data_IF_228633030915
#
_entry.id   IF_228633030915
#
_cell.length_a   1.000
_cell.length_b   1.000
_cell.length_c   1.000
_cell.angle_alpha   90.00
_cell.angle_beta   90.00
_cell.angle_gamma   90.00
#
_symmetry.space_group_name_H-M   'P 1'
#
loop_
_entity.id
_entity.type
_entity.pdbx_description
1 polymer ?
#
# COMPACT_ATOMS: atom_id res chain seq x y z
N UNK A 1 35.08 -8.75 46.44
CA UNK A 1 33.93 -8.24 46.33
C UNK A 1 34.21 -8.93 45.23
N UNK A 2 32.86 -9.62 44.58
CA UNK A 2 31.98 -9.98 43.33
C UNK A 2 31.03 -8.70 42.83
N UNK A 3 30.89 -8.07 42.25
CA UNK A 3 29.43 -8.63 40.88
C UNK A 3 29.87 -8.70 39.76
N UNK A 4 30.44 -8.97 39.02
CA UNK A 4 29.43 -8.43 37.39
C UNK A 4 28.08 -8.42 36.95
N UNK A 5 28.22 -7.31 36.35
CA UNK A 5 27.25 -6.58 35.82
C UNK A 5 26.89 -7.27 34.53
N UNK A 6 25.46 -8.62 34.19
CA UNK A 6 25.93 -9.07 33.47
C UNK A 6 23.49 -8.64 32.96
N UNK A 7 23.68 -8.02 32.35
CA UNK A 7 21.76 -7.55 31.95
C UNK A 7 22.15 -6.96 30.41
N UNK A 8 22.39 -7.70 29.81
CA UNK A 8 22.42 -7.30 28.12
C UNK A 8 22.31 -8.46 26.87
N UNK A 9 21.35 -9.79 27.76
CA UNK A 9 21.21 -10.76 27.06
C UNK A 9 19.88 -11.93 26.94
N UNK A 10 18.64 -11.07 27.87
CA UNK A 10 17.19 -11.82 27.61
C UNK A 10 16.87 -11.46 26.60
N UNK A 11 16.86 -9.74 25.92
CA UNK A 11 15.41 -9.41 24.89
C UNK A 11 16.40 -9.52 23.66
N UNK A 12 17.49 -10.43 23.21
CA UNK A 12 17.76 -10.82 21.98
C UNK A 12 17.62 -12.19 22.11
N UNK A 13 17.66 -12.90 22.83
CA UNK A 13 17.41 -14.36 22.68
C UNK A 13 15.93 -14.56 22.80
N UNK A 14 15.13 -13.74 22.94
CA UNK A 14 13.83 -14.21 22.39
C UNK A 14 13.20 -13.94 20.95
N UNK A 15 13.99 -13.31 20.52
CA UNK A 15 13.68 -12.73 19.02
C UNK A 15 14.41 -13.80 18.27
N UNK A 16 15.70 -14.12 18.56
CA UNK A 16 16.65 -14.47 17.64
C UNK A 16 16.22 -16.43 18.24
N UNK A 17 15.15 -16.60 19.13
CA UNK A 17 14.59 -17.67 19.72
C UNK A 17 13.29 -18.32 18.97
N UNK A 18 13.06 -17.27 18.51
CA UNK A 18 11.54 -17.14 17.89
C UNK A 18 12.09 -17.24 15.91
N UNK A 19 13.57 -16.91 15.78
CA UNK A 19 13.94 -17.09 14.05
C UNK A 19 14.08 -18.46 13.98
N UNK A 20 14.83 -18.97 15.18
CA UNK A 20 15.15 -20.64 15.07
C UNK A 20 13.99 -21.46 15.07
N UNK A 21 12.86 -21.18 14.94
CA UNK A 21 12.14 -22.45 14.53
C UNK A 21 11.00 -22.19 13.88
N UNK A 22 11.25 -21.10 13.01
CA UNK A 22 10.27 -21.30 11.59
C UNK A 22 11.01 -22.83 10.99
N UNK A 23 11.06 -23.63 10.85
CA UNK A 23 11.49 -25.05 9.62
C UNK A 23 11.47 -24.03 8.65
N UNK A 24 13.28 -24.23 7.99
CA UNK A 24 13.69 -23.95 6.91
C UNK A 24 12.68 -24.73 6.25
N UNK A 25 11.41 -24.60 5.36
CA UNK A 25 10.48 -24.63 4.21
C UNK A 25 11.62 -24.52 2.80
N UNK A 26 11.36 -25.91 2.41
CA UNK A 26 12.90 -25.67 0.98
C UNK A 26 12.05 -24.80 0.30
N UNK A 27 13.12 -24.27 -0.39
CA UNK A 27 12.51 -22.97 -1.64
C UNK A 27 11.71 -24.16 -2.50
N UNK A 28 11.52 -25.53 -2.95
CA UNK A 28 11.14 -25.96 -3.66
C UNK A 28 9.49 -26.54 -2.82
N UNK A 29 9.43 -26.17 -1.76
CA UNK A 29 8.31 -26.71 -1.12
C UNK A 29 7.12 -25.21 -1.39
N UNK A 30 7.89 -24.08 -0.99
CA UNK A 30 7.41 -22.84 -1.49
C UNK A 30 6.80 -22.39 -2.56
N UNK A 31 7.83 -22.70 -3.35
CA UNK A 31 7.35 -22.96 -5.41
C UNK A 31 6.16 -23.92 -5.35
N UNK A 32 6.22 -25.31 -4.88
CA UNK A 32 5.29 -26.26 -5.13
C UNK A 32 3.61 -25.52 -4.22
N UNK A 33 4.00 -24.82 -3.13
CA UNK A 33 2.80 -24.36 -2.54
C UNK A 33 2.00 -23.13 -3.16
N UNK A 34 3.02 -22.39 -3.56
CA UNK A 34 2.02 -21.02 -4.67
C UNK A 34 2.52 -21.85 -6.27
N UNK A 35 2.52 -22.39 -6.72
CA UNK A 35 2.25 -23.20 -7.67
C UNK A 35 0.86 -23.64 -7.38
N UNK A 36 0.49 -24.50 -6.69
CA UNK A 36 -0.58 -25.66 -6.47
C UNK A 36 -1.48 -24.39 -6.26
N UNK A 37 -1.27 -23.17 -5.09
CA UNK A 37 -2.12 -22.21 -4.80
C UNK A 37 -2.35 -21.52 -6.07
N UNK A 38 -1.84 -20.84 -7.14
CA UNK A 38 -1.96 -20.21 -7.89
C UNK A 38 -2.78 -21.16 -9.71
N UNK A 39 -1.87 -23.03 -8.80
CA UNK A 39 -2.98 -23.36 -9.98
C UNK A 39 -4.50 -24.23 -9.73
N UNK A 40 -4.77 -23.72 -8.52
CA UNK A 40 -5.78 -23.76 -7.59
C UNK A 40 -6.98 -22.56 -7.72
N UNK A 41 -6.46 -21.19 -8.13
CA UNK A 41 -7.06 -19.71 -8.11
C UNK A 41 -7.27 -19.63 -9.24
N UNK A 42 -6.41 -20.10 -10.84
CA UNK A 42 -6.42 -19.53 -11.53
C UNK A 42 -7.11 -21.08 -12.53
N UNK A 43 -7.46 -22.13 -12.18
CA UNK A 43 -8.28 -22.97 -13.37
C UNK A 43 -9.84 -23.11 -13.59
N UNK A 44 -10.36 -21.50 -12.80
CA UNK A 44 -11.32 -21.28 -12.86
C UNK A 44 -11.85 -20.06 -13.93
N UNK A 45 -10.98 -19.71 -14.88
CA UNK A 45 -11.27 -18.48 -15.39
C UNK A 45 -10.22 -18.34 -16.82
N UNK A 46 -11.14 -19.40 -17.46
CA UNK A 46 -10.65 -19.58 -18.78
C UNK A 46 -10.73 -18.46 -20.04
N UNK A 47 -9.37 -17.76 -20.53
CA UNK A 47 -9.13 -16.74 -21.52
C UNK A 47 -8.00 -15.58 -20.84
N UNK A 48 -7.98 -15.41 -19.53
CA UNK A 48 -6.77 -14.54 -19.21
C UNK A 48 -5.31 -14.72 -19.32
N UNK A 49 -4.34 -13.72 -19.48
CA UNK A 49 -3.31 -13.67 -19.70
C UNK A 49 -2.37 -14.58 -18.27
N UNK A 50 -1.79 -15.49 -17.99
CA UNK A 50 -1.52 -15.89 -16.48
C UNK A 50 -0.74 -15.19 -15.79
N UNK A 51 -1.19 -15.04 -14.62
CA UNK A 51 -0.54 -14.10 -13.57
C UNK A 51 0.94 -14.07 -13.34
N UNK A 52 1.51 -12.60 -13.85
CA UNK A 52 3.07 -12.88 -13.12
C UNK A 52 2.65 -11.85 -11.86
N UNK A 53 3.84 -13.04 -11.19
CA UNK A 53 4.15 -12.85 -9.87
C UNK A 53 5.97 -12.64 -9.80
N UNK A 54 5.60 -11.55 -9.18
CA UNK A 54 7.44 -10.31 -9.13
C UNK A 54 7.78 -10.68 -7.55
N UNK A 55 8.58 -10.37 -7.23
CA UNK A 55 9.54 -10.07 -6.09
C UNK A 55 11.26 -9.65 -5.87
N UNK A 56 10.80 -8.77 -4.68
CA UNK A 56 12.10 -8.11 -5.00
C UNK A 56 12.83 -8.05 -3.39
N UNK A 57 14.43 -8.13 -3.73
CA UNK A 57 14.88 -8.84 -2.20
C UNK A 57 16.03 -7.24 -1.83
N UNK A 58 15.60 -6.85 -0.88
CA UNK A 58 16.67 -5.48 -0.44
C UNK A 58 18.06 -6.10 -0.20
N UNK A 59 19.12 -5.80 -1.34
CA UNK A 59 20.53 -5.88 -0.68
C UNK A 59 20.97 -4.87 -1.62
N UNK A 60 20.78 -3.82 -2.02
CA UNK A 60 20.72 -2.49 -2.73
C UNK A 60 20.18 -2.10 -3.32
N UNK A 61 19.45 -0.85 -2.72
CA UNK A 61 18.49 0.01 -3.45
C UNK A 61 18.57 0.62 -4.51
N UNK A 62 18.72 0.28 -6.00
CA UNK A 62 18.00 0.98 -7.04
C UNK A 62 17.74 0.17 -7.89
N UNK A 63 16.26 0.10 -7.90
CA UNK A 63 15.38 -0.49 -9.32
C UNK A 63 15.98 -1.97 -9.69
N UNK A 64 15.11 -2.90 -8.91
CA UNK A 64 14.93 -4.00 -9.35
C UNK A 64 13.48 -4.03 -9.76
N UNK A 65 13.04 -3.28 -10.77
CA UNK A 65 11.79 -3.02 -11.94
C UNK A 65 12.17 -4.80 -13.04
N UNK A 66 11.36 -5.29 -12.31
CA UNK A 66 10.75 -6.80 -13.20
C UNK A 66 9.44 -6.42 -13.99
N UNK A 67 9.34 -5.22 -14.74
CA UNK A 67 8.67 -4.85 -15.53
C UNK A 67 8.87 -5.54 -16.77
N UNK A 68 8.29 -6.88 -16.98
CA UNK A 68 8.18 -6.97 -18.38
C UNK A 68 9.22 -7.88 -18.56
N UNK A 69 8.29 -8.99 -18.91
CA UNK A 69 8.73 -9.96 -19.92
C UNK A 69 7.34 -10.65 -20.40
N UNK A 70 7.39 -10.86 -21.54
CA UNK A 70 5.32 -11.86 -22.36
C UNK A 70 6.21 -13.07 -22.03
N UNK A 71 5.58 -13.51 -20.82
CA UNK A 71 5.88 -15.36 -21.12
C UNK A 71 5.28 -16.36 -22.37
N UNK A 72 6.02 -16.60 -23.12
CA UNK A 72 5.48 -17.59 -24.29
C UNK A 72 6.68 -18.74 -23.79
N UNK A 73 7.29 -18.45 -22.73
CA UNK A 73 8.10 -19.44 -22.66
C UNK A 73 8.84 -19.61 -21.01
N UNK A 74 7.87 -19.47 -19.79
CA UNK A 74 8.28 -19.50 -18.35
C UNK A 74 9.45 -18.82 -17.86
N UNK A 75 10.60 -18.12 -18.29
CA UNK A 75 11.70 -17.14 -17.66
C UNK A 75 11.33 -16.42 -16.58
N UNK A 76 10.26 -16.65 -15.95
CA UNK A 76 9.84 -15.81 -14.94
C UNK A 76 9.93 -16.71 -13.26
N UNK A 77 10.00 -18.26 -13.44
CA UNK A 77 10.49 -18.99 -12.96
C UNK A 77 11.85 -18.91 -12.66
N UNK A 78 12.41 -18.56 -13.47
CA UNK A 78 13.98 -18.77 -12.89
C UNK A 78 14.67 -17.45 -11.72
N UNK A 79 13.99 -16.33 -11.92
CA UNK A 79 14.00 -14.97 -11.18
C UNK A 79 13.24 -16.17 -9.46
N UNK A 80 12.34 -16.65 -9.71
CA UNK A 80 12.08 -17.42 -8.24
C UNK A 80 12.30 -18.12 -7.13
N UNK A 81 13.24 -18.76 -8.04
CA UNK A 81 14.28 -20.07 -7.92
C UNK A 81 15.42 -19.23 -6.96
N UNK A 82 15.19 -18.18 -7.35
CA UNK A 82 16.99 -17.41 -6.99
C UNK A 82 16.65 -16.65 -5.75
N UNK A 83 15.20 -15.82 -5.53
CA UNK A 83 14.52 -15.17 -4.78
C UNK A 83 14.02 -16.23 -3.95
N UNK A 84 13.59 -16.96 -3.51
CA UNK A 84 12.75 -18.13 -2.22
C UNK A 84 14.11 -18.65 -1.82
N UNK A 85 15.16 -18.70 -2.32
CA UNK A 85 16.41 -18.70 -1.23
C UNK A 85 16.45 -18.13 -0.18
N UNK A 86 16.07 -16.80 0.07
CA UNK A 86 16.77 -15.50 1.36
C UNK A 86 15.23 -15.23 2.25
N UNK A 87 15.57 -15.02 3.15
CA UNK A 87 14.09 -14.93 4.38
C UNK A 87 14.05 -12.96 4.23
N UNK A 88 14.24 -12.79 3.06
CA UNK A 88 14.50 -11.22 3.15
C UNK A 88 13.59 -10.27 1.81
N UNK A 89 12.16 -10.48 1.69
CA UNK A 89 11.68 -10.48 0.98
C UNK A 89 10.58 -9.18 1.51
N UNK A 90 10.38 -7.91 1.25
CA UNK A 90 9.96 -6.79 1.27
C UNK A 90 9.10 -6.44 0.18
N UNK A 91 8.92 -7.11 -0.59
CA UNK A 91 7.91 -6.54 -1.79
C UNK A 91 7.52 -7.95 -2.53
N UNK A 92 5.84 -7.69 -3.22
CA UNK A 92 5.39 -8.69 -3.74
C UNK A 92 4.63 -8.23 -4.99
N UNK A 93 4.59 -8.68 -5.65
CA UNK A 93 3.92 -7.86 -7.22
C UNK A 93 3.03 -8.88 -7.84
N UNK A 94 1.86 -9.00 -8.46
CA UNK A 94 0.72 -9.64 -8.92
C UNK A 94 0.17 -8.86 -10.44
N UNK A 95 0.23 -8.98 -11.46
CA UNK A 95 -0.22 -8.40 -12.47
C UNK A 95 -1.14 -9.35 -13.33
N UNK A 96 -2.22 -9.05 -13.52
CA UNK A 96 -3.18 -9.52 -14.41
C UNK A 96 -4.08 -10.41 -13.73
N UNK A 97 -4.23 -10.27 -12.08
CA UNK A 97 -4.78 -11.95 -11.78
C UNK A 97 -6.04 -10.73 -11.01
N UNK A 98 -7.15 -11.60 -10.98
CA UNK A 98 -8.66 -11.06 -10.22
C UNK A 98 -8.27 -11.11 -8.93
N UNK A 99 -8.77 -10.17 -8.70
CA UNK A 99 -8.47 -10.17 -7.28
C UNK A 99 -10.11 -10.66 -6.37
N UNK A 100 -10.13 -11.88 -6.21
CA UNK A 100 -11.20 -12.58 -5.81
C UNK A 100 -11.01 -13.49 -4.17
N UNK A 101 -11.94 -13.59 -3.47
CA UNK A 101 -11.72 -14.39 -1.88
C UNK A 101 -10.87 -15.09 -1.91
N UNK A 102 -10.90 -16.10 -2.81
CA UNK A 102 -9.59 -17.50 -3.48
C UNK A 102 -8.10 -16.78 -3.33
N UNK A 103 -8.10 -16.03 -4.21
CA UNK A 103 -6.69 -15.07 -4.10
C UNK A 103 -6.42 -14.28 -2.93
N UNK A 104 -7.37 -13.32 -2.44
CA UNK A 104 -7.18 -13.04 -1.03
C UNK A 104 -6.43 -14.40 0.10
N UNK A 105 -7.49 -15.68 0.15
CA UNK A 105 -6.46 -16.60 1.09
C UNK A 105 -5.03 -16.92 0.65
N UNK A 106 -4.57 -16.83 -0.48
CA UNK A 106 -3.41 -17.02 -1.03
C UNK A 106 -2.42 -16.09 -0.57
N UNK A 107 -2.84 -14.73 -0.56
CA UNK A 107 -2.35 -13.34 0.08
C UNK A 107 -1.79 -13.83 1.17
N UNK A 108 -2.81 -14.06 2.00
CA UNK A 108 -3.04 -14.19 3.64
C UNK A 108 -1.89 -15.27 3.78
N UNK A 109 -1.82 -16.31 3.20
CA UNK A 109 -0.80 -17.12 3.61
C UNK A 109 1.15 -17.02 3.20
N UNK A 110 1.08 -16.12 2.22
CA UNK A 110 2.11 -15.30 1.80
C UNK A 110 2.64 -14.81 2.71
N UNK A 111 1.67 -13.60 3.38
CA UNK A 111 1.91 -12.54 4.80
C UNK A 111 1.87 -13.30 5.77
N UNK A 112 1.58 -14.40 6.22
CA UNK A 112 2.05 -15.45 7.15
C UNK A 112 3.33 -15.93 7.23
N UNK A 113 3.52 -16.32 5.95
CA UNK A 113 5.09 -16.82 6.17
C UNK A 113 6.16 -15.67 5.84
N UNK A 114 5.72 -14.74 5.27
CA UNK A 114 6.81 -13.73 4.80
C UNK A 114 6.47 -12.41 5.67
N UNK A 115 7.01 -12.25 7.14
CA UNK A 115 6.13 -11.38 7.60
C UNK A 115 7.31 -10.01 7.79
N UNK A 116 8.37 -9.97 6.63
CA UNK A 116 8.90 -8.24 6.44
C UNK A 116 7.95 -8.09 4.96
N UNK A 117 7.18 -8.68 4.22
CA UNK A 117 6.40 -7.95 2.93
C UNK A 117 5.79 -6.79 3.46
N UNK A 118 6.11 -5.60 3.47
CA UNK A 118 5.68 -4.25 3.24
C UNK A 118 4.91 -3.18 1.90
N UNK A 119 5.21 -4.17 0.79
CA UNK A 119 5.16 -2.93 -0.54
C UNK A 119 4.22 -4.31 -1.50
N UNK A 120 3.29 -4.29 -1.80
CA UNK A 120 2.19 -4.43 -2.66
C UNK A 120 1.54 -3.92 -4.02
N UNK A 121 2.24 -4.79 -4.97
CA UNK A 121 1.85 -3.97 -6.45
C UNK A 121 0.65 -5.25 -6.93
N UNK A 122 -0.50 -4.46 -7.34
CA UNK A 122 -1.50 -4.83 -7.93
C UNK A 122 -1.93 -4.32 -8.94
N UNK A 123 -1.22 -4.86 -10.36
CA UNK A 123 -1.89 -3.76 -11.49
C UNK A 123 -2.43 -4.80 -12.51
N UNK A 124 -3.52 -4.03 -13.48
CA UNK A 124 -4.30 -4.62 -14.01
C UNK A 124 -4.71 -5.98 -13.36
N UNK A 125 -5.24 -5.86 -12.05
CA UNK A 125 -6.12 -7.28 -11.10
C UNK A 125 -7.60 -7.14 -11.51
N UNK A 126 -7.78 -6.28 -12.57
CA UNK A 126 -9.25 -6.50 -12.80
C UNK A 126 -10.41 -6.34 -11.62
N UNK A 127 -9.82 -4.92 -10.58
CA UNK A 127 -10.10 -4.97 -9.29
C UNK A 127 -11.67 -4.34 -9.16
N UNK A 128 -13.20 -4.99 -8.85
CA UNK A 128 -13.79 -4.17 -8.42
C UNK A 128 -14.20 -3.68 -6.90
N UNK A 129 -15.76 -3.71 -6.97
CA UNK A 129 -15.67 -2.97 -5.34
C UNK A 129 -15.46 -4.18 -4.18
N UNK A 130 -15.43 -5.08 -4.29
CA UNK A 130 -15.40 -6.42 -3.51
C UNK A 130 -13.95 -6.24 -3.56
N UNK A 131 -13.33 -6.69 -4.41
CA UNK A 131 -11.65 -6.39 -4.78
C UNK A 131 -11.36 -5.49 -4.23
N UNK A 132 -11.66 -4.50 -3.97
CA UNK A 132 -11.12 -3.16 -3.57
C UNK A 132 -11.11 -3.42 -1.65
N UNK A 133 -12.32 -4.15 -1.19
CA UNK A 133 -12.78 -3.99 -0.05
C UNK A 133 -11.65 -5.40 0.82
N UNK A 134 -11.15 -6.15 -0.38
CA UNK A 134 -10.63 -7.04 0.31
C UNK A 134 -9.16 -6.65 0.14
N UNK A 135 -8.89 -6.24 -0.16
CA UNK A 135 -7.13 -5.46 -0.19
C UNK A 135 -7.19 -5.05 0.89
N UNK A 136 -8.20 -3.78 1.32
CA UNK A 136 -8.62 -2.95 2.37
C UNK A 136 -8.27 -4.23 3.66
N UNK A 137 -8.80 -4.94 3.29
CA UNK A 137 -8.55 -5.89 4.99
C UNK A 137 -7.18 -6.71 4.84
N UNK A 138 -6.37 -6.37 3.99
CA UNK A 138 -4.48 -7.03 4.09
C UNK A 138 -3.92 -5.68 4.28
N UNK A 139 -4.21 -4.18 4.26
CA UNK A 139 -3.16 -3.26 4.79
C UNK A 139 -2.65 -2.88 5.99
N UNK A 140 -2.81 -4.02 6.95
CA UNK A 140 -2.46 -3.84 8.49
C UNK A 140 -1.05 -4.30 8.33
N UNK A 141 -0.44 -4.65 7.33
CA UNK A 141 1.01 -4.55 7.21
C UNK A 141 1.97 -4.18 6.01
N UNK A 142 0.92 -3.69 5.39
CA UNK A 142 1.48 -2.29 3.55
C UNK A 142 1.31 -1.26 4.09
N UNK A 143 2.83 -0.83 4.26
CA UNK A 143 3.10 0.21 3.59
C UNK A 143 2.93 1.14 2.37
N UNK A 144 3.05 0.21 1.15
CA UNK A 144 3.79 0.64 -0.43
C UNK A 144 2.37 -0.26 -0.89
N UNK A 145 1.63 0.51 -1.69
CA UNK A 145 0.41 0.11 -2.58
C UNK A 145 0.53 0.34 -3.37
N UNK A 146 0.45 -0.21 -5.12
CA UNK A 146 0.49 0.29 -6.07
C UNK A 146 -0.80 -0.65 -6.62
N UNK A 147 -1.80 -0.04 -7.45
CA UNK A 147 -2.76 -0.73 -7.74
C UNK A 147 -3.17 0.23 -8.99
N UNK A 148 -2.14 0.61 -9.52
CA UNK A 148 -2.02 1.04 -11.02
C UNK A 148 -2.75 0.50 -12.15
N UNK A 149 -3.41 1.09 -13.13
CA UNK A 149 -4.26 0.43 -14.39
C UNK A 149 -5.15 -0.85 -13.78
N UNK A 150 -5.84 -0.10 -12.88
CA UNK A 150 -7.17 -0.88 -12.14
C UNK A 150 -8.26 0.24 -12.13
N UNK A 151 -9.47 0.02 -12.80
CA UNK A 151 -10.55 0.81 -13.03
C UNK A 151 -11.59 0.35 -12.41
N UNK A 152 -11.85 0.94 -11.07
CA UNK A 152 -13.51 0.88 -10.54
C UNK A 152 -14.14 1.60 -11.05
N UNK A 153 -15.26 1.38 -11.43
CA UNK A 153 -16.36 2.33 -12.17
C UNK A 153 -16.81 3.79 -11.02
N UNK A 154 -17.10 2.99 -9.79
CA UNK A 154 -17.59 3.70 -8.94
C UNK A 154 -16.58 4.74 -8.34
N UNK A 155 -15.32 4.62 -8.43
CA UNK A 155 -14.65 5.08 -8.12
C UNK A 155 -14.03 5.58 -6.55
N UNK A 156 -14.39 4.70 -5.70
CA UNK A 156 -14.54 4.81 -4.41
C UNK A 156 -13.08 4.05 -3.67
N UNK A 157 -12.14 4.86 -4.14
CA UNK A 157 -10.42 4.17 -3.55
C UNK A 157 -10.18 5.06 -2.04
N UNK A 158 -11.80 6.36 -2.26
CA UNK A 158 -10.96 6.51 -0.35
C UNK A 158 -11.27 5.42 0.60
N UNK A 159 -11.78 4.50 0.27
CA UNK A 159 -11.91 3.41 1.50
C UNK A 159 -10.56 2.96 1.56
N UNK A 160 -9.74 2.83 0.30
CA UNK A 160 -7.97 2.62 0.97
C UNK A 160 -7.23 3.22 2.08
N UNK A 161 -7.98 4.28 2.45
CA UNK A 161 -7.49 5.57 3.05
C UNK A 161 -8.78 5.40 4.44
N UNK A 162 -10.51 5.00 4.35
CA UNK A 162 -10.34 5.09 5.53
C UNK A 162 -10.29 4.30 6.74
N UNK A 163 -9.22 2.81 6.44
CA UNK A 163 -9.07 1.96 7.88
C UNK A 163 -8.07 2.13 8.56
N UNK A 164 -8.00 1.61 9.58
CA UNK A 164 -6.77 1.76 10.51
C UNK A 164 -5.73 0.76 10.21
N UNK A 165 -4.84 1.58 9.18
CA UNK A 165 -3.66 1.38 8.56
C UNK A 165 -2.46 1.48 8.39
N UNK A 166 -1.42 1.01 8.11
CA UNK A 166 -0.15 1.92 8.13
C UNK A 166 0.39 2.13 6.75
N UNK A 167 -0.61 2.50 5.84
CA UNK A 167 -0.15 3.09 4.22
C UNK A 167 0.43 4.05 4.20
N UNK A 168 2.05 4.12 3.83
CA UNK A 168 2.68 5.72 3.70
C UNK A 168 2.34 5.70 2.19
N UNK A 169 2.42 4.93 1.37
CA UNK A 169 2.59 5.34 -0.18
C UNK A 169 1.46 4.58 -1.14
N UNK A 170 1.10 5.28 -1.63
CA UNK A 170 -0.15 4.68 -2.56
C UNK A 170 -0.15 5.36 -3.92
N UNK A 171 -0.18 4.32 -4.77
CA UNK A 171 -0.05 4.79 -6.59
C UNK A 171 -1.38 3.95 -6.98
N UNK A 172 -2.26 5.07 -7.91
CA UNK A 172 -3.27 4.89 -8.53
C UNK A 172 -3.06 5.51 -9.70
N UNK A 173 -2.30 5.32 -10.49
CA UNK A 173 -2.06 5.61 -12.27
C UNK A 173 -2.75 4.39 -13.41
N UNK A 174 -3.12 5.11 -14.06
CA UNK A 174 -4.33 4.94 -14.84
C UNK A 174 -5.19 4.11 -14.34
N UNK A 175 -5.92 4.49 -13.22
CA UNK A 175 -7.34 4.00 -12.91
C UNK A 175 -8.42 5.24 -12.99
N UNK A 176 -8.40 5.54 -14.52
CA UNK A 176 -9.60 6.37 -14.62
C UNK A 176 -10.14 7.50 -13.91
N UNK A 177 -9.32 7.74 -12.87
CA UNK A 177 -9.81 8.88 -11.96
C UNK A 177 -10.17 9.97 -12.36
N UNK A 178 -11.44 10.28 -12.15
CA UNK A 178 -12.27 11.84 -12.83
C UNK A 178 -12.33 12.69 -11.49
N UNK A 179 -13.26 13.62 -11.86
CA UNK A 179 -13.84 14.32 -10.72
C UNK A 179 -14.38 13.79 -9.38
N UNK A 180 -14.75 12.57 -9.64
CA UNK A 180 -15.71 12.07 -8.73
C UNK A 180 -14.62 11.63 -7.98
N UNK A 181 -13.83 10.62 -8.87
CA UNK A 181 -13.08 9.55 -8.00
C UNK A 181 -11.86 10.69 -7.30
N UNK A 182 -11.73 12.15 -7.60
CA UNK A 182 -10.93 12.81 -7.04
C UNK A 182 -11.55 13.28 -5.69
N UNK A 183 -12.68 14.08 -5.81
CA UNK A 183 -13.16 13.98 -4.43
C UNK A 183 -13.75 12.97 -3.70
N UNK A 184 -13.71 11.85 -3.98
CA UNK A 184 -13.90 10.90 -2.73
C UNK A 184 -12.63 10.53 -2.39
N UNK A 185 -11.20 10.48 -2.86
CA UNK A 185 -10.22 10.54 -2.36
C UNK A 185 -9.82 12.10 -1.33
N UNK A 186 -10.20 13.23 -2.01
CA UNK A 186 -10.36 14.33 -1.53
C UNK A 186 -10.73 14.56 0.19
N UNK A 187 -12.16 13.79 -0.05
CA UNK A 187 -12.85 13.67 1.41
C UNK A 187 -12.30 12.60 2.27
N UNK A 188 -11.75 11.76 2.02
CA UNK A 188 -10.79 10.73 2.84
C UNK A 188 -9.59 11.43 3.64
N UNK A 189 -8.98 12.24 2.60
CA UNK A 189 -7.90 13.25 2.95
C UNK A 189 -8.61 14.24 4.31
N UNK A 190 -9.10 14.66 3.69
CA UNK A 190 -9.41 15.73 4.37
C UNK A 190 -9.60 15.91 6.14
N UNK A 191 -10.41 14.77 6.80
CA UNK A 191 -10.61 14.17 7.78
C UNK A 191 -10.25 12.49 8.10
N UNK A 192 -9.69 12.54 9.05
CA UNK A 192 -8.57 11.49 9.35
C UNK A 192 -8.38 10.77 10.95
N UNK A 193 -8.59 10.00 11.40
CA UNK A 193 -8.38 9.58 12.66
C UNK A 193 -6.92 9.46 13.20
N UNK A 194 -6.74 10.13 14.09
CA UNK A 194 -4.94 10.29 14.84
C UNK A 194 -4.09 9.17 15.07
N UNK A 195 -5.10 8.27 15.27
CA UNK A 195 -4.22 6.69 15.13
C UNK A 195 -3.78 6.42 14.37
N UNK A 196 -4.09 6.25 12.76
CA UNK A 196 -3.64 5.04 12.22
C UNK A 196 -3.74 5.61 10.64
N UNK A 197 -3.01 6.86 10.66
CA UNK A 197 -3.09 7.47 8.96
C UNK A 197 -1.91 8.35 8.95
N UNK A 198 -0.61 7.86 7.86
CA UNK A 198 0.65 8.57 7.65
C UNK A 198 0.76 8.59 6.10
N UNK A 199 0.10 8.80 5.63
CA UNK A 199 0.05 8.52 3.70
C UNK A 199 0.75 10.00 3.70
N UNK A 200 2.04 9.76 3.13
CA UNK A 200 3.16 10.56 2.87
C UNK A 200 3.27 11.16 1.62
N UNK A 201 2.64 9.86 0.71
CA UNK A 201 2.77 10.03 -1.00
C UNK A 201 1.56 9.21 -1.53
N UNK A 202 0.81 10.24 -2.74
CA UNK A 202 0.08 9.45 -3.27
C UNK A 202 0.12 10.17 -4.76
N UNK A 203 -0.25 8.90 -5.73
CA UNK A 203 0.34 8.92 -6.87
C UNK A 203 -0.62 8.85 -7.72
N UNK A 204 -1.52 10.08 -8.45
CA UNK A 204 -2.15 10.10 -9.16
C UNK A 204 -2.16 10.05 -10.64
N UNK A 205 -1.40 10.17 -11.10
CA UNK A 205 -0.46 10.60 -12.35
C UNK A 205 -0.93 9.82 -13.54
N UNK A 206 -1.86 10.13 -14.82
CA UNK A 206 -2.50 9.70 -15.88
C UNK A 206 -3.70 9.25 -15.47
N UNK A 207 -4.03 9.89 -15.25
CA UNK A 207 -5.69 9.53 -14.83
C UNK A 207 -7.01 10.99 -15.67
N UNK A 208 -7.82 11.13 -15.32
CA UNK A 208 -8.56 11.85 -16.02
C UNK A 208 -9.80 13.18 -14.71
N UNK A 209 -8.41 13.58 -14.11
CA UNK A 209 -8.68 14.68 -12.64
C UNK A 209 -9.18 16.28 -13.66
N UNK A 210 -10.25 16.61 -13.58
CA UNK A 210 -10.46 17.76 -14.43
C UNK A 210 -9.99 18.70 -12.80
N UNK A 211 -10.45 20.08 -13.43
CA UNK A 211 -10.12 21.07 -12.55
C UNK A 211 -10.38 21.45 -11.19
N UNK A 212 -12.09 20.86 -11.30
CA UNK A 212 -13.20 20.70 -10.26
C UNK A 212 -12.95 19.82 -8.87
N UNK A 213 -11.78 18.23 -9.67
CA UNK A 213 -10.99 17.35 -8.78
C UNK A 213 -9.72 17.81 -8.51
N UNK A 214 -9.52 18.64 -8.81
CA UNK A 214 -8.22 19.41 -8.34
C UNK A 214 -8.28 20.09 -7.52
N UNK A 215 -9.56 20.89 -7.10
CA UNK A 215 -10.29 21.83 -6.57
C UNK A 215 -10.58 20.86 -4.77
N UNK A 216 -11.06 19.80 -5.04
CA UNK A 216 -11.59 19.07 -4.16
C UNK A 216 -10.06 18.59 -3.78
N UNK A 217 -8.70 18.28 -4.13
CA UNK A 217 -7.96 18.12 -3.90
C UNK A 217 -7.05 19.25 -3.16
N UNK A 218 -6.99 20.44 -3.49
CA UNK A 218 -6.78 21.41 -2.89
C UNK A 218 -6.82 21.64 -1.74
N UNK A 219 -8.58 21.66 -1.58
CA UNK A 219 -9.48 21.53 -0.07
C UNK A 219 -8.74 20.78 0.59
N UNK A 220 -9.28 19.61 0.63
CA UNK A 220 -8.14 18.26 1.52
C UNK A 220 -6.93 18.65 1.52
N UNK A 221 -6.20 19.30 1.18
CA UNK A 221 -4.53 19.83 1.39
C UNK A 221 -4.33 20.79 2.24
N UNK A 222 -5.88 21.76 2.56
CA UNK A 222 -5.89 22.86 3.43
C UNK A 222 -5.83 22.08 5.02
N UNK A 223 -6.27 21.44 5.39
CA UNK A 223 -6.40 21.03 6.65
C UNK A 223 -5.19 19.18 7.08
N UNK A 224 -4.98 19.03 5.84
CA UNK A 224 -4.06 17.86 5.98
C UNK A 224 -2.53 18.28 5.22
N UNK A 225 -1.99 17.97 6.29
CA UNK A 225 -0.18 18.66 6.21
C UNK A 225 0.65 17.08 6.45
N UNK A 226 0.09 16.11 6.53
CA UNK A 226 0.83 14.91 6.95
C UNK A 226 1.43 14.39 5.11
N UNK A 227 0.33 14.39 4.13
CA UNK A 227 0.87 14.64 2.66
C UNK A 227 2.22 15.26 2.37
N UNK A 228 3.00 14.13 2.09
CA UNK A 228 4.67 15.01 1.65
C UNK A 228 4.66 15.24 0.07
N UNK A 229 3.78 14.19 -0.68
CA UNK A 229 4.40 14.17 -1.99
C UNK A 229 2.72 14.21 -2.88
N UNK A 230 2.11 14.71 -3.91
CA UNK A 230 1.21 13.94 -4.21
C UNK A 230 1.35 14.28 -5.96
N UNK A 231 1.23 13.45 -6.73
CA UNK A 231 1.47 13.83 -8.32
C UNK A 231 0.42 13.52 -9.08
N UNK A 232 0.30 14.34 -9.95
CA UNK A 232 -1.34 14.77 -10.70
C UNK A 232 -0.57 14.88 -11.80
N UNK A 233 0.60 13.91 -12.63
CA UNK A 233 1.38 14.46 -13.66
C UNK A 233 0.17 13.64 -15.00
N UNK A 234 -0.38 14.41 -16.08
CA UNK A 234 -0.66 14.00 -17.08
C UNK A 234 -2.71 13.93 -16.63
N UNK A 235 -2.77 14.22 -16.06
CA UNK A 235 -3.96 14.75 -16.01
C UNK A 235 -4.95 16.06 -16.45
N UNK A 236 -6.11 16.07 -16.88
CA UNK A 236 -7.04 17.50 -17.44
C UNK A 236 -7.26 18.52 -16.34
N UNK A 237 -6.36 19.70 -15.79
CA UNK A 237 -6.21 20.45 -14.70
C UNK A 237 -5.78 21.52 -15.68
N UNK A 238 -6.75 22.63 -16.10
CA UNK A 238 -6.73 23.52 -16.24
C UNK A 238 -6.10 24.82 -15.20
N UNK A 239 -5.80 26.29 -15.72
CA UNK A 239 -5.59 26.81 -14.97
C UNK A 239 -5.97 27.42 -13.47
N UNK A 240 -7.25 26.96 -13.64
CA UNK A 240 -8.26 27.15 -12.60
C UNK A 240 -7.80 26.63 -11.35
N UNK A 241 -7.75 25.03 -11.88
CA UNK A 241 -7.34 23.97 -10.54
C UNK A 241 -5.62 24.09 -10.51
N UNK A 242 -5.20 24.44 -11.70
CA UNK A 242 -3.67 24.52 -11.16
C UNK A 242 -3.25 25.77 -10.12
N UNK A 243 -4.03 26.78 -10.03
CA UNK A 243 -4.26 28.27 -9.20
C UNK A 243 -4.81 27.51 -7.73
N UNK A 244 -5.78 26.94 -7.68
CA UNK A 244 -6.47 26.52 -6.47
C UNK A 244 -5.15 25.38 -5.62
N UNK A 245 -4.47 24.57 -6.57
CA UNK A 245 -3.12 23.93 -6.38
C UNK A 245 -2.05 24.89 -5.30
N UNK A 246 -2.20 25.77 -6.66
CA UNK A 246 -1.07 26.60 -6.33
C UNK A 246 -0.87 27.24 -5.02
N UNK A 247 -2.24 27.67 -4.12
CA UNK A 247 -3.06 28.69 -3.38
C UNK A 247 -2.50 27.64 -1.56
N UNK A 248 -2.44 26.52 -2.39
CA UNK A 248 -2.34 25.47 -1.07
C UNK A 248 -0.77 25.24 -0.83
N UNK A 249 0.19 25.51 -1.15
CA UNK A 249 1.58 25.51 -1.50
C UNK A 249 2.32 26.60 -0.93
N UNK A 250 1.31 27.42 -0.96
CA UNK A 250 1.76 28.34 -0.47
C UNK A 250 1.46 29.01 0.96
N UNK A 251 1.80 30.11 1.58
CA UNK A 251 1.47 30.25 3.08
C UNK A 251 -0.16 31.03 2.99
N UNK A 252 -0.87 30.10 3.81
CA UNK A 252 -2.61 30.53 3.92
C UNK A 252 -2.74 30.55 4.86
N UNK A 253 -3.69 31.37 4.98
CA UNK A 253 -4.60 30.83 6.54
C UNK A 253 -5.74 30.23 6.79
N UNK A 254 -5.55 29.32 8.12
CA UNK A 254 -6.55 27.98 7.94
C UNK A 254 -7.50 29.52 8.38
N UNK A 255 -9.14 29.00 7.92
CA UNK A 255 -10.56 28.99 8.55
C UNK A 255 -10.83 29.02 10.02
N UNK A 256 -12.04 29.51 10.13
CA UNK A 256 -12.30 28.87 11.79
C UNK A 256 -12.67 27.47 11.94
N UNK A 257 -13.44 27.00 10.85
CA UNK A 257 -13.98 25.74 10.83
C UNK A 257 -12.60 24.77 10.39
N UNK A 258 -11.47 25.04 9.42
CA UNK A 258 -10.58 23.89 9.21
C UNK A 258 -9.42 24.83 10.26
N UNK A 259 -9.50 25.23 11.20
CA UNK A 259 -8.40 25.29 12.45
C UNK A 259 -9.13 24.68 13.30
N UNK A 260 -10.89 24.82 13.43
CA UNK A 260 -11.24 23.19 14.59
C UNK A 260 -11.01 22.38 14.46
N UNK A 261 -10.91 22.07 13.14
CA UNK A 261 -10.59 20.34 12.75
C UNK A 261 -9.44 19.93 12.48
N UNK A 262 -8.29 20.85 12.91
CA UNK A 262 -6.39 20.93 13.21
C UNK A 262 -6.31 20.45 14.25
N UNK A 263 -7.11 20.90 15.20
CA UNK A 263 -6.90 21.59 16.15
C UNK A 263 -7.39 20.11 17.14
N UNK A 264 -8.91 19.94 16.63
CA UNK A 264 -9.55 18.56 17.11
C UNK A 264 -8.76 17.65 16.78
N UNK A 265 -8.19 17.19 15.93
CA UNK A 265 -7.07 16.37 15.60
C UNK A 265 -5.99 15.90 16.35
N UNK A 266 -5.24 17.61 16.46
CA UNK A 266 -4.40 17.49 17.36
C UNK A 266 -4.40 16.88 19.04
N UNK A 267 -5.52 17.20 19.52
CA UNK A 267 -5.71 17.33 21.33
C UNK A 267 -5.96 15.86 20.82
N UNK A 268 -6.67 15.20 20.17
CA UNK A 268 -6.75 13.71 20.21
C UNK A 268 -5.57 13.05 19.85
N UNK A 269 -4.60 13.05 19.02
CA UNK A 269 -2.98 12.79 19.02
C UNK A 269 -2.31 12.96 20.39
N UNK A 270 -2.77 13.52 21.03
CA UNK A 270 -2.00 13.61 22.29
C UNK A 270 -2.82 13.29 23.60
N UNK A 271 -4.25 13.12 23.34
CA UNK A 271 -4.77 12.38 24.29
C UNK A 271 -4.23 10.92 24.02
N UNK A 272 -4.18 10.03 22.74
CA UNK A 272 -3.73 9.18 22.46
C UNK A 272 -2.27 8.57 22.86
N UNK A 273 -1.73 9.26 22.81
CA UNK A 273 -0.08 9.20 23.18
C UNK A 273 -0.20 9.20 24.92
N UNK A 274 -1.13 9.95 25.60
CA UNK A 274 -1.18 9.97 26.92
C UNK A 274 -1.60 8.72 27.54
N UNK A 275 -2.05 8.12 26.72
CA UNK A 275 -2.98 6.64 26.71
C UNK A 275 -1.90 5.80 26.98
N UNK A 276 -1.16 5.83 26.19
CA UNK A 276 -0.15 4.97 25.81
C UNK A 276 1.24 4.85 26.86
N UNK A 277 1.51 6.44 26.98
CA UNK A 277 2.32 6.17 27.92
C UNK A 277 1.67 5.99 29.50
N UNK A 278 0.90 6.43 30.06
CA UNK A 278 0.23 5.94 31.08
C UNK A 278 0.20 4.19 31.70
N UNK A 279 0.51 2.88 30.43
CA UNK A 279 0.07 1.81 30.15
C UNK A 279 1.13 0.65 29.72
N UNK A 280 2.80 2.12 30.55
CA UNK A 280 3.78 1.39 30.10
C UNK A 280 4.40 1.31 31.39
#
# INVERSE_FOLDING_TARGET
MSTKIRKKSLVNNSISKKLSRVSNIRPDTLKDMLEQTLQTCFQEESGQDPPIVTGCYEGNVSKANIFKERNRKGECWALYDKVLGTNEFTSIGFRGCKIAPSFMRVLDKIFEQFSLITVLILQRCSLDVNGLSLIVSTLQCIEDLNLDENFIPIQNYGLLLLNKNILKHLSLKFCKINEAGAQDLAKSLEFRDPKTQHLLSLNLSFNHINSNGAIHLAKALRTNRELESLSLIHNWIDDEGATALSEVLQKFKLNEEEFGLRLERQMEELYIVSQENSNK
#
